data_IF_004739417693
#
_entry.id   IF_004739417693
#
_cell.length_a   1.000
_cell.length_b   1.000
_cell.length_c   1.000
_cell.angle_alpha   90.00
_cell.angle_beta   90.00
_cell.angle_gamma   90.00
#
_symmetry.space_group_name_H-M   'P 1'
#
loop_
_entity.id
_entity.type
_entity.pdbx_description
1 polymer ?
#
# COMPACT_ATOMS: atom_id res chain seq x y z
N UNK A 1 -6.96 -10.42 -0.24
CA UNK A 1 -7.41 -9.70 -1.25
C UNK A 1 -8.13 -8.95 -0.80
N UNK A 2 -8.56 -7.36 -0.66
CA UNK A 2 -9.77 -6.71 -0.39
C UNK A 2 -9.59 -5.76 -1.65
N UNK A 3 -11.18 -5.59 -2.04
CA UNK A 3 -10.69 -4.90 -3.15
C UNK A 3 -12.13 -4.06 -2.66
N UNK A 4 -12.05 -2.65 -3.44
CA UNK A 4 -13.16 -1.42 -3.70
C UNK A 4 -13.01 -0.78 -5.12
N UNK A 5 -14.14 0.12 -5.04
CA UNK A 5 -14.41 0.80 -6.53
C UNK A 5 -12.85 1.80 -6.32
N UNK A 6 -11.86 2.22 -6.86
CA UNK A 6 -11.29 1.14 -8.00
C UNK A 6 -9.91 0.54 -7.45
N UNK A 7 -9.85 -0.15 -6.53
CA UNK A 7 -8.33 0.05 -5.50
C UNK A 7 -8.46 -1.75 -5.31
N UNK A 8 -7.09 -1.86 -5.38
CA UNK A 8 -6.72 -3.33 -4.43
C UNK A 8 -5.45 -3.33 -2.64
N UNK A 9 -6.11 -3.66 -2.33
CA UNK A 9 -5.37 -4.09 -1.04
C UNK A 9 -5.41 -5.55 -0.60
N UNK A 10 -3.63 -5.81 -0.25
CA UNK A 10 -3.55 -6.62 -0.04
C UNK A 10 -3.49 -6.88 1.27
N UNK A 11 -3.15 -8.00 1.90
CA UNK A 11 -2.81 -8.46 4.03
C UNK A 11 -2.42 -10.06 3.33
N UNK A 12 -1.20 -10.26 3.68
CA UNK A 12 -0.64 -11.26 4.12
C UNK A 12 -0.18 -11.18 5.12
N UNK A 13 -0.27 -13.18 6.40
CA UNK A 13 -0.01 -13.33 7.45
C UNK A 13 1.52 -12.57 7.60
N UNK A 14 1.53 -12.77 8.91
CA UNK A 14 3.32 -12.20 9.78
C UNK A 14 3.88 -12.92 9.84
N UNK A 15 4.68 -13.08 10.45
CA UNK A 15 5.93 -13.80 11.06
C UNK A 15 5.01 -15.17 11.70
N UNK A 16 4.12 -15.19 12.47
CA UNK A 16 3.33 -16.14 12.84
C UNK A 16 2.28 -16.93 11.81
N UNK A 17 2.33 -16.84 11.07
CA UNK A 17 1.82 -17.29 9.32
C UNK A 17 0.26 -17.42 9.68
N UNK A 18 -0.26 -16.72 10.66
CA UNK A 18 -1.44 -16.38 10.34
C UNK A 18 -2.13 -15.34 10.24
N UNK A 19 -3.72 -15.14 9.71
CA UNK A 19 -4.33 -14.16 9.47
C UNK A 19 -5.13 -13.49 10.57
N UNK A 20 -5.08 -12.62 11.15
CA UNK A 20 -6.16 -11.77 12.38
C UNK A 20 -7.47 -12.30 12.05
N UNK A 21 -8.56 -12.35 12.92
CA UNK A 21 -10.10 -12.23 12.78
C UNK A 21 -10.33 -10.77 11.80
N UNK A 22 -11.51 -10.58 11.42
CA UNK A 22 -12.02 -9.77 10.15
C UNK A 22 -13.42 -9.35 11.12
N UNK A 23 -13.69 -8.35 10.75
CA UNK A 23 -15.30 -8.09 11.11
C UNK A 23 -15.98 -6.58 10.87
N UNK A 24 -16.91 -7.09 9.52
CA UNK A 24 -17.37 -5.79 9.00
C UNK A 24 -17.23 -4.34 10.05
N UNK A 25 -17.85 -4.77 11.38
CA UNK A 25 -18.12 -3.48 12.69
C UNK A 25 -16.69 -2.77 12.45
N UNK A 26 -15.88 -3.57 12.36
CA UNK A 26 -14.66 -2.81 12.39
C UNK A 26 -13.55 -2.38 11.04
N UNK A 27 -15.03 -2.25 9.97
CA UNK A 27 -14.03 -1.47 8.98
C UNK A 27 -14.45 -0.06 9.14
N UNK A 28 -13.17 0.78 8.95
CA UNK A 28 -13.62 2.29 8.88
C UNK A 28 -12.61 2.91 7.69
N UNK A 29 -12.20 4.33 7.81
CA UNK A 29 -11.19 4.64 6.99
C UNK A 29 -9.97 4.38 7.12
N UNK A 30 -9.42 3.85 8.40
CA UNK A 30 -8.31 3.64 9.02
C UNK A 30 -8.16 2.24 8.79
N UNK A 31 -8.65 1.54 9.02
CA UNK A 31 -8.85 -0.17 9.14
C UNK A 31 -9.75 -0.72 7.64
N UNK A 32 -9.88 -0.44 6.31
CA UNK A 32 -10.90 -0.70 5.71
C UNK A 32 -10.47 -2.07 5.46
N UNK A 33 -10.06 -2.99 6.21
CA UNK A 33 -9.51 -4.47 5.88
C UNK A 33 -10.54 -5.27 6.78
N UNK A 34 -10.92 -4.65 7.99
CA UNK A 34 -11.90 -4.47 9.21
C UNK A 34 -11.15 -5.64 10.18
N UNK A 35 -9.67 -5.60 10.24
CA UNK A 35 -9.17 -6.53 11.19
C UNK A 35 -9.10 -6.23 13.01
N UNK A 36 -9.68 -7.22 13.26
CA UNK A 36 -10.17 -6.58 14.21
C UNK A 36 -8.78 -6.15 15.27
N UNK A 37 -8.82 -5.22 16.03
CA UNK A 37 -7.71 -5.06 16.54
C UNK A 37 -7.09 -5.30 18.61
N UNK A 38 -8.44 -6.10 18.78
CA UNK A 38 -7.75 -7.15 19.78
C UNK A 38 -7.30 -8.09 19.75
N UNK A 39 -7.30 -8.71 18.06
CA UNK A 39 -7.04 -10.06 17.77
C UNK A 39 -4.91 -10.57 17.85
N UNK A 40 -4.30 -10.52 18.99
CA UNK A 40 -2.71 -10.45 18.86
C UNK A 40 -2.75 -11.21 17.07
N UNK A 41 -3.26 -12.44 16.48
CA UNK A 41 -2.80 -12.46 15.27
C UNK A 41 -2.55 -11.39 14.34
N UNK A 42 -3.41 -10.91 14.41
CA UNK A 42 -4.05 -9.71 13.33
C UNK A 42 -2.49 -8.45 13.26
N UNK A 43 -1.94 -8.28 14.31
CA UNK A 43 -1.04 -7.56 15.14
C UNK A 43 0.27 -7.39 13.72
N UNK A 44 0.52 -8.50 13.54
CA UNK A 44 1.59 -8.94 12.69
C UNK A 44 1.49 -8.80 10.63
N UNK A 45 0.21 -8.59 10.52
CA UNK A 45 -0.71 -9.25 9.28
C UNK A 45 0.35 -7.83 8.52
N UNK A 46 0.91 -8.33 7.64
CA UNK A 46 1.19 -7.33 6.37
C UNK A 46 0.31 -6.44 6.06
N UNK A 47 0.37 -5.22 5.57
CA UNK A 47 -0.54 -4.40 5.03
C UNK A 47 0.00 -4.00 3.98
N UNK A 48 -0.39 -3.91 2.59
CA UNK A 48 -0.01 -3.43 1.26
C UNK A 48 -1.44 -2.98 0.37
N UNK A 49 -0.81 -1.91 0.87
CA UNK A 49 -2.48 -0.55 0.06
C UNK A 49 -1.82 -0.19 -1.64
N UNK A 50 -0.24 -0.64 -1.94
CA UNK A 50 -0.24 -0.74 -3.49
C UNK A 50 -0.91 -1.40 -4.26
N UNK A 51 -1.31 -1.31 -5.27
CA UNK A 51 -1.71 -2.27 -6.42
C UNK A 51 -0.55 -2.78 -6.95
N UNK A 52 0.21 -3.79 -6.42
CA UNK A 52 1.32 -4.33 -6.64
C UNK A 52 1.77 -5.42 -5.06
N UNK A 53 1.14 -6.49 -5.72
CA UNK A 53 1.29 -8.22 -5.09
C UNK A 53 2.66 -8.74 -5.51
N UNK A 54 3.45 -8.85 -4.63
CA UNK A 54 4.69 -9.78 -4.42
C UNK A 54 4.26 -10.82 -4.14
N UNK A 55 4.64 -12.26 -4.82
CA UNK A 55 4.48 -13.85 -4.39
C UNK A 55 6.27 -14.32 -4.84
N UNK A 56 6.06 -14.95 -3.34
CA UNK A 56 7.36 -15.97 -3.53
C UNK A 56 7.37 -17.06 -4.87
N UNK A 57 8.59 -17.31 -5.32
CA UNK A 57 8.46 -18.27 -6.93
C UNK A 57 8.99 -19.59 -6.06
N UNK A 58 7.93 -20.82 -6.60
CA UNK A 58 7.78 -21.76 -6.50
C UNK A 58 6.84 -22.12 -4.66
N UNK A 59 6.33 -21.35 -4.43
CA UNK A 59 5.49 -21.20 -3.23
C UNK A 59 3.94 -21.26 -3.61
N UNK A 60 3.28 -22.75 -2.77
CA UNK A 60 1.99 -22.16 -3.14
C UNK A 60 1.04 -20.94 -2.51
N UNK A 61 0.59 -20.63 -2.93
CA UNK A 61 -0.87 -19.12 -3.05
C UNK A 61 -1.83 -19.46 -2.42
N UNK A 62 -2.78 -19.27 -1.56
CA UNK A 62 -3.61 -18.98 -1.53
C UNK A 62 -4.38 -17.65 -1.27
N UNK A 63 -4.99 -17.28 -2.45
CA UNK A 63 -5.93 -16.05 -2.32
C UNK A 63 -7.49 -16.03 -1.83
N UNK A 64 -7.47 -15.37 -0.61
CA UNK A 64 -9.22 -15.54 -0.32
C UNK A 64 -9.47 -13.78 -0.79
N UNK A 65 -10.47 -13.58 -1.35
CA UNK A 65 -11.21 -12.48 -2.10
C UNK A 65 -12.14 -11.85 -1.74
N UNK A 66 -12.11 -10.60 -1.03
CA UNK A 66 -12.80 -10.13 -0.55
C UNK A 66 -13.63 -8.34 -1.36
N UNK A 67 -15.06 -8.16 -0.77
CA UNK A 67 -14.79 -7.14 -1.94
C UNK A 67 -16.29 -5.78 -0.72
N UNK A 68 -16.08 -4.82 -1.08
CA UNK A 68 -16.62 -3.95 -0.11
C UNK A 68 -17.63 -3.19 -0.30
N UNK A 69 -17.91 -3.26 -1.45
CA UNK A 69 -18.70 -2.49 -2.27
C UNK A 69 -19.39 -3.03 -3.50
N UNK A 70 -19.27 -3.50 -4.75
CA UNK A 70 -19.79 -4.21 -5.43
C UNK A 70 -18.75 -5.66 -6.63
N UNK A 71 -19.43 -6.36 -7.30
CA UNK A 71 -18.55 -7.26 -7.84
C UNK A 71 -17.20 -6.39 -8.59
N UNK A 72 -16.23 -7.25 -8.25
CA UNK A 72 -14.93 -7.04 -9.40
C UNK A 72 -14.54 -8.42 -9.30
N UNK A 73 -13.13 -8.75 -10.23
CA UNK A 73 -12.49 -9.96 -10.47
C UNK A 73 -11.31 -9.83 -10.09
N UNK A 74 -10.71 -10.81 -9.34
CA UNK A 74 -9.14 -11.28 -9.84
C UNK A 74 -8.86 -11.96 -10.74
N UNK A 75 -8.16 -11.60 -12.06
CA UNK A 75 -7.61 -12.39 -13.42
C UNK A 75 -6.20 -11.85 -13.08
N UNK A 76 -5.39 -13.10 -12.94
CA UNK A 76 -3.92 -13.13 -14.13
C UNK A 76 -3.42 -13.47 -14.98
N UNK A 77 -4.34 -13.39 -16.24
CA UNK A 77 -3.68 -14.02 -17.15
C UNK A 77 -2.60 -15.37 -17.65
N UNK A 78 -1.61 -15.01 -17.18
CA UNK A 78 -0.52 -15.68 -17.37
C UNK A 78 -0.21 -16.88 -16.01
N UNK A 79 -1.49 -16.88 -15.64
CA UNK A 79 -1.24 -18.08 -13.85
C UNK A 79 -2.51 -18.76 -14.40
N UNK A 80 -3.30 -18.07 -15.77
CA UNK A 80 -4.35 -18.96 -16.40
C UNK A 80 -5.48 -19.22 -14.94
N UNK A 81 -5.94 -17.89 -14.19
CA UNK A 81 -6.53 -17.50 -13.12
C UNK A 81 -7.29 -16.70 -13.33
N UNK A 82 -8.99 -16.78 -12.45
CA UNK A 82 -9.99 -15.81 -12.47
C UNK A 82 -10.74 -16.36 -11.42
N UNK A 83 -11.40 -15.25 -10.82
CA UNK A 83 -11.81 -15.56 -9.63
C UNK A 83 -13.14 -14.35 -9.43
N UNK A 84 -14.57 -14.57 -8.85
CA UNK A 84 -14.74 -13.09 -8.86
C UNK A 84 -15.00 -12.81 -7.08
N UNK A 85 -14.71 -11.57 -6.80
CA UNK A 85 -14.90 -10.69 -5.67
C UNK A 85 -16.44 -10.36 -5.44
N UNK A 86 -17.01 -11.37 -4.83
CA UNK A 86 -18.76 -10.98 -4.40
C UNK A 86 -18.87 -10.71 -2.94
N UNK A 87 -19.54 -9.17 -3.28
CA UNK A 87 -19.99 -8.57 -1.75
C UNK A 87 -20.56 -9.42 -0.91
N UNK A 88 -19.92 -10.00 0.55
CA UNK A 88 -20.61 -10.59 1.49
C UNK A 88 -20.02 -12.14 1.53
N UNK A 89 -19.16 -12.74 0.38
CA UNK A 89 -18.80 -13.43 0.52
C UNK A 89 -17.54 -13.52 0.76
N UNK A 90 -17.02 -14.94 1.32
CA UNK A 90 -14.79 -14.85 0.74
C UNK A 90 -15.07 -16.00 -0.33
N UNK A 91 -14.67 -15.72 -1.62
CA UNK A 91 -14.12 -16.62 -2.11
C UNK A 91 -12.65 -16.88 -2.02
N UNK A 92 -12.14 -17.85 -2.87
CA UNK A 92 -10.60 -18.02 -3.04
C UNK A 92 -10.65 -18.80 -4.20
N UNK A 93 -8.98 -18.92 -4.35
CA UNK A 93 -8.23 -19.42 -5.56
C UNK A 93 -6.81 -19.58 -5.33
N UNK A 94 -6.20 -20.38 -5.77
CA UNK A 94 -4.88 -20.77 -5.28
C UNK A 94 -3.79 -20.71 -6.69
N UNK A 95 -2.84 -20.74 -6.41
CA UNK A 95 -1.79 -20.79 -7.77
C UNK A 95 -0.28 -20.94 -6.88
N UNK A 96 0.49 -21.51 -7.65
CA UNK A 96 1.90 -21.76 -7.99
C UNK A 96 2.62 -21.18 -8.66
N UNK A 97 3.04 -19.99 -8.51
CA UNK A 97 4.39 -19.20 -9.45
C UNK A 97 5.43 -19.85 -9.53
N UNK A 98 5.76 -20.04 -11.07
CA UNK A 98 6.88 -20.98 -11.30
C UNK A 98 7.78 -20.44 -11.81
N UNK A 99 7.43 -18.91 -12.64
CA UNK A 99 8.11 -18.38 -13.35
C UNK A 99 8.40 -16.74 -13.01
N UNK A 100 9.70 -16.02 -12.59
CA UNK A 100 10.01 -14.79 -12.22
C UNK A 100 9.53 -14.36 -12.97
N UNK A 101 8.85 -12.71 -12.58
CA UNK A 101 8.54 -11.72 -13.65
C UNK A 101 6.91 -11.13 -13.23
N UNK A 102 7.02 -9.81 -13.63
CA UNK A 102 6.01 -8.82 -13.76
C UNK A 102 4.74 -9.36 -14.30
N UNK A 103 3.64 -9.92 -13.60
CA UNK A 103 2.38 -10.21 -14.26
C UNK A 103 1.48 -8.88 -14.14
N UNK A 104 0.68 -9.08 -15.41
CA UNK A 104 -1.26 -8.00 -15.03
C UNK A 104 -1.61 -8.85 -13.88
N UNK A 105 -2.20 -7.86 -13.12
CA UNK A 105 -3.52 -7.98 -12.51
C UNK A 105 -4.90 -7.05 -12.82
N UNK A 106 -5.83 -8.22 -13.40
CA UNK A 106 -6.82 -6.88 -13.74
C UNK A 106 -8.35 -7.60 -13.58
N UNK A 107 -8.95 -6.32 -13.41
CA UNK A 107 -10.77 -6.37 -12.96
C UNK A 107 -11.33 -6.93 -14.19
N UNK A 108 -11.69 -7.79 -14.56
CA UNK A 108 -12.57 -8.38 -15.59
C UNK A 108 -14.03 -8.21 -15.34
N UNK A 109 -14.63 -7.60 -14.10
CA UNK A 109 -16.03 -7.64 -13.60
C UNK A 109 -16.04 -6.00 -13.73
N UNK A 110 -17.46 -5.99 -14.51
CA UNK A 110 -17.85 -4.50 -14.88
C UNK A 110 -18.42 -4.07 -13.37
N UNK A 111 -17.33 -2.96 -12.48
CA UNK A 111 -17.02 -2.87 -11.43
C UNK A 111 -17.83 -1.11 -11.37
N UNK A 112 -18.01 -0.15 -12.55
CA UNK A 112 -18.39 1.35 -12.66
C UNK A 112 -17.84 1.84 -13.33
N UNK A 113 -17.34 3.23 -13.27
CA UNK A 113 -16.90 4.39 -14.36
C UNK A 113 -14.97 4.26 -14.60
N UNK A 114 -14.93 3.86 -13.50
CA UNK A 114 -13.33 3.13 -12.98
C UNK A 114 -12.87 2.15 -13.84
N UNK A 115 -13.59 1.06 -13.86
CA UNK A 115 -13.49 -0.29 -14.22
C UNK A 115 -11.96 -0.48 -15.09
N UNK A 116 -12.04 0.40 -16.43
CA UNK A 116 -10.98 0.30 -17.17
C UNK A 116 -9.23 0.63 -16.15
N UNK A 117 -9.58 1.47 -15.52
CA UNK A 117 -7.90 1.76 -14.94
C UNK A 117 -7.98 0.61 -13.63
N UNK A 118 -8.93 -0.20 -13.60
CA UNK A 118 -8.29 -0.88 -11.97
C UNK A 118 -7.55 -2.19 -12.91
N UNK A 119 -6.49 -1.72 -12.29
CA UNK A 119 -5.01 -2.34 -12.22
C UNK A 119 -4.24 -2.46 -11.83
N UNK A 120 -3.37 -4.16 -11.47
CA UNK A 120 -2.71 -3.89 -10.55
C UNK A 120 -1.30 -4.79 -11.56
N UNK A 121 -0.22 -5.34 -10.55
CA UNK A 121 0.51 -5.99 -11.12
C UNK A 121 0.56 -7.24 -9.61
N UNK A 122 1.17 -8.42 -10.18
CA UNK A 122 1.73 -9.60 -9.66
C UNK A 122 3.12 -9.50 -10.10
N UNK A 123 4.50 -9.77 -8.92
CA UNK A 123 5.45 -9.69 -8.95
C UNK A 123 6.13 -11.02 -8.52
N UNK A 124 6.46 -12.08 -9.05
CA UNK A 124 6.91 -12.94 -8.81
C UNK A 124 8.89 -12.84 -8.56
N UNK A 125 9.13 -12.90 -7.58
CA UNK A 125 10.32 -12.94 -6.76
C UNK A 125 11.14 -13.97 -6.30
N UNK A 126 12.22 -14.14 -6.72
CA UNK A 126 12.98 -15.08 -5.61
C UNK A 126 12.94 -14.85 -4.77
N UNK A 127 13.52 -15.66 -3.33
CA UNK A 127 13.79 -15.65 -2.21
C UNK A 127 14.20 -14.56 -1.29
N UNK A 128 14.82 -13.84 -2.26
CA UNK A 128 15.71 -12.16 -1.81
C UNK A 128 14.85 -11.27 -1.77
N UNK A 129 14.54 -11.29 -2.80
CA UNK A 129 13.95 -10.13 -3.50
C UNK A 129 12.71 -9.95 -2.52
N UNK A 130 11.93 -11.22 -2.67
CA UNK A 130 10.71 -11.69 -1.36
C UNK A 130 10.68 -11.12 -0.42
N UNK A 131 11.59 -11.39 0.27
CA UNK A 131 12.22 -10.98 2.25
C UNK A 131 12.47 -9.66 2.02
N UNK A 132 13.17 -9.06 0.91
CA UNK A 132 13.31 -7.64 1.07
C UNK A 132 12.00 -6.83 0.58
N UNK A 133 11.30 -7.11 -0.18
CA UNK A 133 10.16 -6.66 -0.11
C UNK A 133 8.94 -6.65 0.78
N UNK A 134 8.85 -7.98 1.68
CA UNK A 134 7.86 -7.84 3.04
C UNK A 134 8.83 -7.34 4.12
N UNK A 135 9.48 -7.19 4.45
CA UNK A 135 10.22 -6.50 5.45
C UNK A 135 10.10 -5.40 5.64
N UNK A 136 9.91 -4.45 3.87
CA UNK A 136 9.65 -3.14 4.16
C UNK A 136 8.26 -2.88 3.86
N UNK A 137 7.25 -3.72 4.17
CA UNK A 137 6.09 -3.30 4.51
C UNK A 137 5.64 -2.97 5.47
N UNK A 138 4.43 -2.17 6.27
CA UNK A 138 3.87 -2.15 7.15
C UNK A 138 2.95 -3.20 8.09
N UNK A 139 3.02 -3.47 8.91
CA UNK A 139 1.93 -4.56 10.07
C UNK A 139 1.08 -3.46 9.93
N UNK A 140 -0.13 -4.23 10.44
CA UNK A 140 -1.55 -3.50 10.75
C UNK A 140 -0.76 -3.04 12.29
N UNK A 141 -0.35 -3.29 13.39
CA UNK A 141 0.21 -2.58 14.31
C UNK A 141 0.85 -1.09 14.10
N UNK A 142 1.71 -1.39 12.94
CA UNK A 142 2.50 -0.05 12.52
C UNK A 142 1.35 1.36 11.62
N UNK A 143 -0.34 0.33 11.26
CA UNK A 143 -0.79 1.46 10.35
C UNK A 143 -1.66 1.90 11.75
N UNK A 144 -1.70 1.27 12.74
CA UNK A 144 -2.79 1.94 13.93
C UNK A 144 -1.49 2.59 14.94
N UNK A 145 -0.49 2.44 14.61
CA UNK A 145 0.54 3.19 15.68
C UNK A 145 0.89 4.42 14.61
N UNK A 146 0.72 4.45 13.47
CA UNK A 146 0.35 6.16 12.50
C UNK A 146 -0.76 6.79 13.04
N UNK A 147 -2.00 6.09 13.74
CA UNK A 147 -3.02 7.11 14.40
C UNK A 147 -2.66 7.62 15.16
N UNK A 148 -1.97 7.35 16.02
CA UNK A 148 -1.31 8.39 16.98
C UNK A 148 0.07 8.62 17.16
N UNK A 149 0.35 9.36 15.83
CA UNK A 149 1.43 9.99 15.51
C UNK A 149 1.90 10.98 16.13
N UNK A 150 3.11 11.33 16.90
CA UNK A 150 3.73 12.14 16.96
C UNK A 150 3.71 13.52 16.40
N UNK A 151 2.72 14.68 16.67
CA UNK A 151 2.49 15.74 16.17
C UNK A 151 3.58 16.64 16.42
N UNK A 152 4.64 16.89 17.50
CA UNK A 152 5.88 17.61 17.87
C UNK A 152 6.73 16.82 16.93
N UNK A 153 7.27 15.46 16.92
CA UNK A 153 8.26 15.14 16.00
C UNK A 153 7.31 14.99 14.62
N UNK A 154 6.38 15.41 14.17
CA UNK A 154 6.12 15.15 12.82
C UNK A 154 6.19 17.10 12.41
N UNK A 155 6.34 17.97 13.14
CA UNK A 155 6.16 19.45 13.07
C UNK A 155 8.05 19.45 13.02
N UNK A 156 8.74 18.94 13.97
CA UNK A 156 10.14 19.16 13.62
C UNK A 156 10.81 18.61 12.34
N UNK A 157 10.38 17.28 12.13
CA UNK A 157 10.79 16.72 10.62
C UNK A 157 10.10 17.58 9.79
N UNK A 158 8.82 18.10 9.57
CA UNK A 158 8.55 19.07 8.38
C UNK A 158 8.74 20.18 8.56
N UNK A 159 10.17 20.42 9.23
CA UNK A 159 10.93 21.74 9.11
C UNK A 159 11.93 22.29 8.51
N UNK A 160 12.59 21.08 7.96
CA UNK A 160 13.37 20.96 6.71
C UNK A 160 12.10 20.78 4.87
N UNK A 161 11.02 20.20 5.42
CA UNK A 161 10.19 19.77 4.12
C UNK A 161 9.37 21.53 3.88
N UNK A 162 9.37 22.48 4.66
CA UNK A 162 8.63 23.70 4.66
C UNK A 162 9.25 25.07 3.93
N UNK A 163 10.79 24.35 3.61
CA UNK A 163 11.16 25.41 2.96
C UNK A 163 11.54 25.41 1.46
N UNK A 164 10.74 24.48 1.24
CA UNK A 164 10.06 24.08 -0.74
C UNK A 164 8.63 23.93 -0.44
N UNK A 165 7.60 23.09 0.38
CA UNK A 165 6.61 23.29 0.33
C UNK A 165 5.67 24.14 1.26
N UNK A 166 6.16 25.23 1.84
CA UNK A 166 5.83 26.12 2.31
C UNK A 166 5.52 25.97 4.39
N UNK A 167 5.54 26.83 4.52
CA UNK A 167 5.20 27.02 6.09
C UNK A 167 3.77 26.54 6.57
N UNK A 168 2.85 26.41 5.81
CA UNK A 168 1.05 25.92 5.90
C UNK A 168 1.52 25.13 4.91
N UNK A 169 2.24 24.13 4.29
CA UNK A 169 2.03 22.90 3.38
C UNK A 169 1.08 23.40 2.07
N UNK A 170 1.31 24.84 1.77
CA UNK A 170 0.58 25.34 0.59
C UNK A 170 1.31 25.54 -0.80
N UNK A 171 2.43 24.79 -1.16
CA UNK A 171 3.65 24.31 -1.77
C UNK A 171 4.28 25.65 -2.20
N UNK A 172 5.07 25.15 -3.26
CA UNK A 172 5.48 26.65 -4.22
C UNK A 172 6.12 26.19 -5.28
N UNK A 173 5.18 26.88 -6.17
CA UNK A 173 5.25 27.22 -7.66
C UNK A 173 6.09 27.31 -8.36
N UNK A 174 6.78 28.23 -7.72
CA UNK A 174 8.52 28.78 -8.27
C UNK A 174 9.65 27.58 -8.12
N UNK A 175 9.38 26.67 -6.80
CA UNK A 175 9.95 25.72 -6.46
C UNK A 175 9.67 24.34 -7.08
N UNK A 176 8.52 24.34 -7.95
CA UNK A 176 7.66 23.38 -8.35
C UNK A 176 7.47 22.24 -7.32
N UNK A 177 7.45 22.44 -5.82
CA UNK A 177 7.09 21.75 -4.73
C UNK A 177 5.47 22.00 -5.26
N UNK A 178 4.69 21.06 -4.54
CA UNK A 178 3.13 20.23 -4.59
C UNK A 178 2.45 21.19 -3.21
N UNK A 179 1.41 21.57 -3.11
CA UNK A 179 0.88 21.72 -2.15
C UNK A 179 0.67 20.20 -1.42
N UNK A 180 0.82 20.41 -0.43
CA UNK A 180 0.38 19.22 0.68
C UNK A 180 -0.45 19.55 1.59
N UNK A 181 -0.98 20.85 1.75
CA UNK A 181 -2.33 20.54 3.04
C UNK A 181 -3.62 20.20 1.98
N UNK A 182 -4.19 19.18 2.94
CA UNK A 182 -5.23 19.13 2.27
C UNK A 182 -5.11 17.62 1.05
N UNK A 183 -4.08 16.95 1.10
CA UNK A 183 -3.67 15.56 0.35
C UNK A 183 -4.13 14.64 0.86
N UNK A 184 -4.33 13.24 0.42
CA UNK A 184 -4.93 12.35 1.56
C UNK A 184 -3.49 11.39 1.65
N UNK A 185 -3.73 11.80 2.49
CA UNK A 185 -2.42 10.67 3.90
C UNK A 185 -2.06 9.92 3.64
N UNK A 186 -2.65 8.76 3.17
CA UNK A 186 -1.81 7.07 2.94
C UNK A 186 -1.22 7.60 1.58
N UNK A 187 -1.73 8.59 0.59
CA UNK A 187 -1.02 8.88 -0.92
C UNK A 187 0.21 9.26 -0.45
N UNK A 188 0.22 10.95 0.33
CA UNK A 188 1.19 11.02 0.93
C UNK A 188 2.89 9.70 1.46
N UNK A 189 2.29 9.25 2.37
CA UNK A 189 2.94 8.22 3.21
C UNK A 189 3.63 7.34 1.93
N UNK A 190 2.85 7.14 0.87
CA UNK A 190 3.17 6.16 -0.47
C UNK A 190 4.00 7.08 -1.40
N UNK A 191 3.94 7.95 -1.46
CA UNK A 191 5.10 8.54 -2.09
C UNK A 191 6.23 8.89 -1.36
N UNK A 192 6.22 9.20 -0.18
CA UNK A 192 7.49 9.16 0.60
C UNK A 192 8.12 8.27 0.35
N UNK A 193 7.46 6.72 0.75
CA UNK A 193 8.02 5.73 0.89
C UNK A 193 8.37 5.69 -0.88
N UNK A 194 8.11 5.73 -1.76
CA UNK A 194 8.34 5.58 -3.23
C UNK A 194 9.73 6.12 -3.50
N UNK A 195 9.84 7.84 -3.02
CA UNK A 195 10.90 7.97 -2.98
C UNK A 195 12.07 8.01 -2.18
N UNK A 196 11.98 6.93 -0.94
CA UNK A 196 13.07 6.40 -0.70
C UNK A 196 13.48 4.89 -1.00
N UNK A 197 12.41 4.25 -1.55
CA UNK A 197 12.62 3.70 -2.69
C UNK A 197 13.42 3.50 -3.77
N UNK A 198 13.52 4.57 -4.10
CA UNK A 198 14.19 4.87 -5.37
C UNK A 198 12.96 4.02 -6.80
N UNK A 199 11.73 3.97 -6.05
CA UNK A 199 10.62 4.02 -7.51
C UNK A 199 9.90 5.60 -7.76
N UNK A 200 10.83 6.65 -7.05
CA UNK A 200 10.59 7.46 -7.89
C UNK A 200 11.84 8.47 -7.78
N UNK A 201 11.92 9.65 -8.35
CA UNK A 201 13.15 10.38 -8.21
C UNK A 201 14.48 9.71 -8.57
N UNK A 202 14.32 8.38 -9.87
CA UNK A 202 15.45 8.04 -10.21
C UNK A 202 15.45 7.86 -11.94
N UNK A 203 14.23 8.59 -12.35
CA UNK A 203 14.86 8.32 -13.76
C UNK A 203 14.87 9.64 -14.19
N UNK A 204 15.68 9.87 -15.06
CA UNK A 204 16.67 10.92 -15.79
C UNK A 204 15.43 12.06 -16.27
N UNK A 205 14.62 12.36 -16.44
CA UNK A 205 13.69 13.06 -16.76
C UNK A 205 13.03 13.23 -15.73
N UNK A 206 12.91 13.17 -14.53
CA UNK A 206 12.53 13.02 -13.36
C UNK A 206 12.82 14.35 -12.02
N UNK A 207 13.27 15.65 -13.07
CA UNK A 207 14.05 16.20 -12.18
C UNK A 207 13.25 16.90 -10.67
N UNK A 208 12.43 17.05 -10.94
CA UNK A 208 11.94 17.11 -9.46
C UNK A 208 11.82 16.16 -8.57
N UNK A 209 11.47 15.04 -9.03
CA UNK A 209 11.85 13.80 -8.04
C UNK A 209 13.20 13.60 -7.94
N UNK A 210 14.03 14.03 -8.61
CA UNK A 210 15.04 13.57 -7.82
C UNK A 210 15.94 14.64 -6.92
N UNK A 211 15.11 15.96 -6.85
CA UNK A 211 15.55 17.06 -6.05
C UNK A 211 14.45 16.70 -4.66
N UNK A 212 13.44 15.73 -4.58
CA UNK A 212 12.67 15.52 -3.30
C UNK A 212 13.36 14.11 -2.60
N UNK A 213 13.96 13.26 -3.92
CA UNK A 213 14.26 12.23 -2.91
C UNK A 213 15.19 11.84 -1.99
N UNK A 214 16.27 12.88 -1.65
CA UNK A 214 17.35 12.95 -0.66
C UNK A 214 16.38 13.86 0.45
N UNK A 215 15.72 14.16 0.39
CA UNK A 215 14.74 15.00 1.12
C UNK A 215 13.55 13.94 1.95
N UNK A 216 13.28 12.64 1.38
CA UNK A 216 12.60 11.57 1.68
C UNK A 216 13.22 10.47 2.86
N UNK A 217 14.71 10.82 2.43
CA UNK A 217 15.40 9.53 2.79
C UNK A 217 15.92 10.17 4.47
N UNK A 218 16.20 11.43 4.75
CA UNK A 218 16.17 12.41 5.64
C UNK A 218 15.34 11.27 6.73
N UNK A 219 13.59 10.93 6.32
CA UNK A 219 13.02 10.36 6.99
C UNK A 219 13.65 8.85 7.94
N UNK A 220 13.90 8.71 8.93
CA UNK A 220 14.48 8.01 9.61
C UNK A 220 13.90 6.19 9.14
N UNK A 221 12.29 6.01 9.46
CA UNK A 221 11.72 5.37 9.22
C UNK A 221 10.23 5.57 9.07
N UNK A 222 9.68 4.52 9.28
CA UNK A 222 8.05 4.53 8.75
C UNK A 222 7.05 5.07 10.06
N UNK A 223 8.08 5.57 11.55
CA UNK A 223 7.17 6.50 12.18
C UNK A 223 7.76 7.36 11.98
N UNK A 224 8.80 8.27 11.68
CA UNK A 224 9.05 9.35 11.18
C UNK A 224 8.23 9.60 10.16
N UNK A 225 8.10 8.71 8.74
CA UNK A 225 6.84 9.37 7.78
C UNK A 225 5.61 8.99 8.06
N UNK A 226 4.81 8.53 9.30
CA UNK A 226 3.86 8.72 9.91
C UNK A 226 3.35 9.75 10.57
N UNK A 227 4.70 10.32 11.23
CA UNK A 227 4.25 11.40 11.92
C UNK A 227 4.38 12.63 11.30
N UNK A 228 5.12 13.13 10.61
CA UNK A 228 5.40 14.33 9.32
C UNK A 228 4.47 14.54 8.38
N UNK A 229 3.82 12.94 8.19
CA UNK A 229 2.49 13.57 7.40
C UNK A 229 0.97 13.83 8.37
N UNK A 230 1.09 13.08 9.57
CA UNK A 230 0.28 13.71 10.46
C UNK A 230 -0.31 14.80 10.75
N UNK A 231 0.75 16.02 10.74
CA UNK A 231 1.53 16.89 11.12
C UNK A 231 0.87 17.83 9.76
N UNK A 232 0.63 17.62 8.65
CA UNK A 232 0.72 18.21 7.57
C UNK A 232 -1.27 17.97 7.24
#
# INVERSE_FOLDING_TARGET
VLVRRWNWSDRLPGADGQLGAVAVSHTNEDNPLGIDPSDPFGQDDIIVYDPVLHLQLDQPVTFLLRSNDVLHNFTVPQFRVKMDFVPGQVSYIWAEPTVEGSYDLLCEELCGVGHYAMRGRVIVDNDEQYAAWIADQPTFADTQAGLNSDLVAGQASYAVCSSCHGVNAEGNKAMHAPRLAGMDAEYMKRQLRHFKRGVRGTHEDDTWGQTMAPMAMMLADGSAINNVVAYI
#
